data_IF_699511958037
#
_entry.id   IF_699511958037
#
_cell.length_a   1.000
_cell.length_b   1.000
_cell.length_c   1.000
_cell.angle_alpha   90.00
_cell.angle_beta   90.00
_cell.angle_gamma   90.00
#
_symmetry.space_group_name_H-M   'P 1'
#
loop_
_entity.id
_entity.type
_entity.pdbx_description
1 polymer ?
#
# COMPACT_ATOMS: atom_id res chain seq x y z
N UNK A 1 13.78 2.09 9.81
CA UNK A 1 12.15 2.13 8.55
C UNK A 1 11.85 3.60 8.41
N UNK A 2 11.65 4.10 6.60
CA UNK A 2 11.35 5.10 6.87
C UNK A 2 9.92 5.30 6.93
N UNK A 3 9.45 6.77 7.23
CA UNK A 3 7.69 7.23 7.51
C UNK A 3 7.19 6.67 6.38
N UNK A 4 7.54 6.60 5.12
CA UNK A 4 7.02 6.77 4.01
C UNK A 4 6.52 4.51 3.97
N UNK A 5 7.93 4.39 4.31
CA UNK A 5 7.59 2.65 4.58
C UNK A 5 6.50 2.16 5.35
N UNK A 6 6.78 3.18 6.32
CA UNK A 6 5.99 2.44 8.04
C UNK A 6 4.07 2.71 7.03
N UNK A 7 3.83 3.49 6.40
CA UNK A 7 2.52 4.09 5.92
C UNK A 7 2.36 2.86 4.42
N UNK A 8 3.01 2.91 3.97
CA UNK A 8 2.99 0.97 3.04
C UNK A 8 3.01 -0.29 4.07
N UNK A 9 3.16 0.11 5.18
CA UNK A 9 3.01 -1.67 5.77
C UNK A 9 1.87 -1.62 6.36
N UNK A 10 1.40 -0.43 6.91
CA UNK A 10 0.23 -0.01 7.69
C UNK A 10 -0.95 -0.35 6.87
N UNK A 11 -0.96 0.43 5.53
CA UNK A 11 -2.15 0.12 4.49
C UNK A 11 -1.88 -1.67 3.98
N UNK A 12 -0.52 -2.34 3.82
CA UNK A 12 -0.99 -3.65 3.56
C UNK A 12 -1.23 -4.93 4.32
N UNK A 13 -0.85 -3.99 5.92
CA UNK A 13 -1.65 -5.01 6.73
C UNK A 13 -3.45 -5.30 6.68
N UNK A 14 -4.01 -4.13 6.90
CA UNK A 14 -5.34 -3.62 6.40
C UNK A 14 -5.73 -4.06 5.46
N UNK A 15 -5.31 -4.26 4.11
CA UNK A 15 -5.85 -4.89 2.98
C UNK A 15 -5.47 -6.68 3.27
N UNK A 16 -4.61 -7.35 3.85
CA UNK A 16 -4.29 -8.37 3.66
C UNK A 16 -5.52 -9.22 4.95
N UNK A 17 -5.94 -8.03 5.47
CA UNK A 17 -6.79 -8.39 6.74
C UNK A 17 -8.25 -8.29 6.12
N UNK A 18 -8.42 -7.52 5.06
CA UNK A 18 -9.91 -7.35 4.22
C UNK A 18 -9.92 -8.93 3.23
N UNK A 19 -8.70 -9.31 2.25
CA UNK A 19 -8.61 -9.37 1.37
C UNK A 19 -8.19 -11.30 1.60
N UNK A 20 -7.09 -11.10 2.58
CA UNK A 20 -7.02 -12.62 2.69
C UNK A 20 -5.50 -12.97 1.97
N UNK A 21 -5.38 -11.98 1.21
CA UNK A 21 -3.95 -12.35 0.16
C UNK A 21 -2.93 -12.58 0.92
N UNK A 22 -1.44 -12.75 -0.08
CA UNK A 22 -0.03 -13.08 0.40
C UNK A 22 0.38 -11.71 0.84
N UNK A 23 1.28 -11.66 1.64
CA UNK A 23 1.85 -10.85 1.88
C UNK A 23 2.22 -9.61 0.98
N UNK A 24 3.19 -10.53 0.05
CA UNK A 24 3.82 -9.88 -1.23
C UNK A 24 3.01 -8.76 -1.93
N UNK A 25 1.63 -9.69 -2.27
CA UNK A 25 0.69 -9.30 -2.82
C UNK A 25 0.27 -7.63 -2.47
N UNK A 26 -0.26 -7.99 -0.84
CA UNK A 26 -0.65 -6.90 -0.13
C UNK A 26 0.27 -5.65 -0.29
N UNK A 27 1.72 -5.93 -0.13
CA UNK A 27 2.61 -4.73 0.02
C UNK A 27 2.65 -4.17 -1.54
N UNK A 28 2.69 -5.18 -2.68
CA UNK A 28 2.64 -4.28 -3.89
C UNK A 28 0.98 -3.45 -4.06
N UNK A 29 -0.39 -3.98 -3.74
CA UNK A 29 -0.96 -3.22 -3.62
C UNK A 29 -1.39 -1.94 -3.20
N UNK A 30 -0.66 -2.28 -2.33
CA UNK A 30 -0.48 -0.34 -0.90
C UNK A 30 0.73 0.46 -1.82
N UNK A 31 2.07 -0.45 -2.52
CA UNK A 31 2.43 0.36 -3.06
C UNK A 31 1.97 1.10 -4.22
N UNK A 32 1.15 0.34 -4.93
CA UNK A 32 0.76 1.10 -6.33
C UNK A 32 -0.78 2.02 -6.05
N UNK A 33 -1.44 1.78 -5.26
CA UNK A 33 -2.56 2.74 -4.66
C UNK A 33 -1.37 4.04 -4.10
N UNK A 34 -0.56 4.15 -3.27
CA UNK A 34 0.02 5.75 -3.22
C UNK A 34 0.96 5.55 -4.18
N UNK A 35 1.13 5.09 -5.27
CA UNK A 35 1.63 5.76 -6.61
C UNK A 35 0.43 6.47 -7.34
N UNK A 36 -0.75 5.99 -7.49
CA UNK A 36 -1.94 5.89 -8.20
C UNK A 36 -2.74 7.46 -7.58
N UNK A 37 -2.18 7.67 -6.45
CA UNK A 37 -2.79 8.85 -5.35
C UNK A 37 -1.97 9.85 -5.57
N UNK A 38 -0.81 9.61 -5.94
CA UNK A 38 0.03 10.78 -6.40
C UNK A 38 -0.54 11.28 -7.72
N UNK A 39 -0.07 10.05 -8.42
CA UNK A 39 -0.44 11.19 -9.72
C UNK A 39 -2.22 11.17 -10.07
N UNK A 40 -2.84 11.07 -9.37
CA UNK A 40 -4.57 11.68 -9.38
C UNK A 40 -4.47 12.83 -8.36
N UNK A 41 -3.44 13.16 -7.57
CA UNK A 41 -3.57 14.66 -7.24
C UNK A 41 -2.68 15.50 -7.72
N UNK A 42 -1.52 15.45 -8.56
CA UNK A 42 -0.75 16.31 -9.34
C UNK A 42 -1.04 16.10 -10.65
N UNK A 43 -2.02 15.21 -11.31
CA UNK A 43 -2.66 15.25 -12.38
C UNK A 43 -3.83 15.99 -13.05
#
# INVERSE_FOLDING_TARGET
>A
MNIYQKKIAKRAKLIKKQTGFSWSTCKGIAKYRALYDFIRICG
#
